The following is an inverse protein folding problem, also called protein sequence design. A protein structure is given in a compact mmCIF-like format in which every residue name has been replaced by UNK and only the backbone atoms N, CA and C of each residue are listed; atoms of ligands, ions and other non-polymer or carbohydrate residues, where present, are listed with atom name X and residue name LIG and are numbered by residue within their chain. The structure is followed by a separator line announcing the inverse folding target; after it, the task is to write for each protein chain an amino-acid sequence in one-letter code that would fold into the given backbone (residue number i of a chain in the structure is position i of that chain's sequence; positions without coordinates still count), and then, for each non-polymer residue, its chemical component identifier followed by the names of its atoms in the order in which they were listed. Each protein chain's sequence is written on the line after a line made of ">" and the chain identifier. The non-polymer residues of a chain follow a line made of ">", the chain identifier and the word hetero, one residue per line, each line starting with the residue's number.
data_IF_027549058642
#
_entry.id   IF_027549058642
#
_cell.length_a   1.000
_cell.length_b   1.000
_cell.length_c   1.000
_cell.angle_alpha   90.00
_cell.angle_beta   90.00
_cell.angle_gamma   90.00
#
_symmetry.space_group_name_H-M   'P 1'
#
loop_
_entity.id
_entity.type
_entity.pdbx_description
1 polymer ?
#
# COMPACT_ATOMS: atom_id res chain seq x y z
N UNK A 1 -7.31 -5.51 70.21
CA UNK A 1 -6.76 -5.62 69.21
C UNK A 1 -6.49 -5.88 67.85
N UNK A 2 -6.33 -5.09 67.15
CA UNK A 2 -6.62 -4.87 65.60
C UNK A 2 -5.17 -5.27 65.08
N UNK A 3 -5.14 -6.56 64.86
CA UNK A 3 -3.84 -6.63 63.50
C UNK A 3 -3.96 -6.18 62.24
N UNK A 4 -3.47 -5.08 62.15
CA UNK A 4 -3.29 -4.75 60.70
C UNK A 4 -2.20 -5.44 59.81
N UNK A 5 -2.81 -6.64 58.67
CA UNK A 5 -1.57 -7.30 57.83
C UNK A 5 -1.59 -6.12 56.38
N UNK A 6 -0.34 -5.67 56.57
CA UNK A 6 0.44 -5.20 55.32
C UNK A 6 -0.18 -6.12 54.15
N UNK A 7 -0.18 -5.48 53.04
CA UNK A 7 -0.76 -6.19 51.81
C UNK A 7 0.73 -5.80 51.19
N UNK A 8 1.73 -6.24 51.10
CA UNK A 8 3.00 -6.35 49.44
C UNK A 8 2.59 -6.60 49.05
N UNK A 9 2.50 -5.17 47.62
CA UNK A 9 1.69 -5.38 46.92
C UNK A 9 3.20 -5.45 45.71
N UNK A 10 3.82 -6.17 45.40
CA UNK A 10 5.26 -6.75 44.46
C UNK A 10 4.53 -6.35 43.64
N UNK A 11 4.00 -5.22 43.03
CA UNK A 11 3.77 -5.44 41.09
C UNK A 11 5.14 -5.08 40.17
N UNK A 12 5.72 -6.15 39.78
CA UNK A 12 6.67 -6.21 38.65
C UNK A 12 6.31 -5.45 38.22
N UNK A 13 7.48 -4.17 37.57
CA UNK A 13 7.19 -3.13 35.93
C UNK A 13 7.29 -4.02 34.96
N UNK A 14 5.66 -4.38 34.76
CA UNK A 14 5.88 -4.49 32.94
C UNK A 14 6.87 -3.99 32.08
N UNK A 15 7.81 -5.12 31.39
CA UNK A 15 8.78 -4.47 30.87
C UNK A 15 8.15 -4.26 29.32
N UNK A 16 7.38 -3.13 29.00
CA UNK A 16 6.66 -2.30 27.52
C UNK A 16 8.00 -3.21 26.55
N UNK A 17 8.31 -4.08 25.79
CA UNK A 17 9.43 -4.59 25.06
C UNK A 17 8.84 -3.58 23.82
N UNK A 18 9.37 -2.22 23.59
CA UNK A 18 9.10 -2.09 22.75
C UNK A 18 9.78 -2.92 21.04
N UNK A 19 8.74 -3.85 21.03
CA UNK A 19 8.88 -4.67 19.53
C UNK A 19 8.25 -3.50 18.62
N UNK A 20 9.31 -3.44 17.22
CA UNK A 20 8.59 -2.62 16.88
C UNK A 20 7.49 -3.18 15.44
N UNK A 21 6.63 -2.33 15.91
CA UNK A 21 4.88 -2.67 15.13
C UNK A 21 4.97 -3.17 13.83
N UNK A 22 6.45 -2.80 13.41
CA UNK A 22 6.36 -3.24 11.88
C UNK A 22 6.80 -4.88 12.06
N UNK A 23 7.87 -5.12 12.92
CA UNK A 23 8.53 -7.02 13.13
C UNK A 23 7.24 -7.24 13.71
N UNK A 24 5.62 -6.97 14.37
CA UNK A 24 4.82 -7.49 14.81
C UNK A 24 4.01 -7.91 14.07
N UNK A 25 3.74 -6.74 13.11
CA UNK A 25 3.08 -7.04 12.07
C UNK A 25 3.79 -8.16 10.73
N UNK A 26 4.75 -7.97 10.24
CA UNK A 26 5.49 -9.01 9.64
C UNK A 26 5.39 -10.57 10.25
N UNK A 27 5.90 -10.29 11.90
CA UNK A 27 5.34 -11.54 12.06
C UNK A 27 4.12 -12.74 11.96
N UNK A 28 3.11 -11.50 12.05
CA UNK A 28 1.35 -12.01 12.26
C UNK A 28 0.93 -12.58 11.11
N UNK A 29 1.62 -11.47 9.94
CA UNK A 29 1.61 -11.87 8.43
C UNK A 29 1.72 -13.71 8.29
N UNK A 30 2.94 -14.21 8.91
CA UNK A 30 3.83 -15.00 8.13
C UNK A 30 3.35 -16.26 9.30
N UNK A 31 1.85 -16.27 10.37
CA UNK A 31 1.86 -17.16 11.38
C UNK A 31 0.95 -18.21 10.41
N UNK A 32 0.61 -18.13 9.73
CA UNK A 32 -0.66 -19.26 9.24
C UNK A 32 -0.28 -19.78 7.71
N UNK A 33 -0.31 -21.32 7.71
CA UNK A 33 0.20 -22.02 6.79
C UNK A 33 -0.47 -21.69 5.16
N UNK A 34 -1.28 -20.57 5.16
CA UNK A 34 -1.50 -20.02 3.63
C UNK A 34 -0.70 -18.82 3.46
N UNK A 35 -0.65 -18.10 4.29
CA UNK A 35 0.16 -16.82 4.66
C UNK A 35 1.71 -17.04 4.42
N UNK A 36 2.44 -17.87 4.99
CA UNK A 36 3.61 -18.47 4.17
C UNK A 36 3.57 -18.78 3.14
N UNK A 37 3.12 -19.64 2.50
CA UNK A 37 2.61 -19.85 1.23
C UNK A 37 2.60 -18.79 0.14
N UNK A 38 1.61 -17.59 0.52
CA UNK A 38 1.30 -16.37 -0.33
C UNK A 38 2.47 -15.68 0.07
N UNK A 39 3.31 -15.25 1.10
CA UNK A 39 4.83 -14.55 1.52
C UNK A 39 5.83 -14.98 0.71
N UNK A 40 5.70 -16.27 0.78
CA UNK A 40 6.69 -17.11 -0.39
C UNK A 40 6.95 -17.06 -1.86
N UNK A 41 5.49 -17.31 -2.37
CA UNK A 41 5.26 -16.78 -3.89
C UNK A 41 5.67 -15.09 -4.09
N UNK A 42 5.22 -14.33 -3.33
CA UNK A 42 5.46 -12.68 -3.41
C UNK A 42 6.82 -12.78 -3.27
N UNK A 43 7.52 -13.05 -2.21
CA UNK A 43 9.02 -12.74 -2.59
C UNK A 43 9.81 -13.74 -4.05
N UNK A 44 9.24 -14.74 -3.68
CA UNK A 44 9.78 -15.14 -5.01
C UNK A 44 9.78 -14.43 -6.80
N UNK A 45 8.08 -13.96 -6.83
CA UNK A 45 8.06 -12.94 -7.82
C UNK A 45 9.09 -11.70 -7.92
N UNK A 46 8.77 -11.24 -6.50
CA UNK A 46 9.99 -10.12 -6.37
C UNK A 46 11.59 -10.35 -6.58
N UNK A 47 11.78 -10.97 -6.37
CA UNK A 47 13.23 -11.52 -6.35
C UNK A 47 13.74 -12.27 -8.17
N UNK A 48 12.66 -12.96 -8.45
CA UNK A 48 12.71 -12.91 -9.70
C UNK A 48 12.75 -12.10 -10.99
N UNK A 49 11.75 -10.71 -10.54
CA UNK A 49 11.55 -9.60 -11.32
C UNK A 49 13.17 -8.52 -10.61
N UNK A 50 13.33 -8.53 -10.10
CA UNK A 50 14.99 -8.16 -9.68
C UNK A 50 16.08 -8.69 -9.90
N UNK A 51 16.14 -9.96 -10.36
CA UNK A 51 17.22 -11.12 -10.71
C UNK A 51 17.07 -10.63 -12.64
N UNK A 52 15.63 -10.34 -12.64
CA UNK A 52 15.76 -10.70 -14.30
C UNK A 52 16.73 -10.21 -15.30
N UNK A 53 17.35 -9.28 -15.58
CA UNK A 53 18.77 -9.14 -15.95
C UNK A 53 20.05 -10.11 -16.11
N UNK A 54 19.49 -10.79 -15.04
CA UNK A 54 20.67 -11.64 -14.60
C UNK A 54 20.11 -13.89 -14.99
N UNK A 55 18.95 -13.35 -15.17
CA UNK A 55 18.55 -14.77 -15.32
C UNK A 55 17.54 -15.07 -17.14
N UNK A 56 16.98 -13.79 -17.02
CA UNK A 56 16.91 -13.62 -18.58
C UNK A 56 17.74 -14.38 -19.60
N UNK A 57 17.63 -15.20 -20.55
CA UNK A 57 18.64 -15.39 -21.13
C UNK A 57 18.28 -14.29 -22.67
N UNK A 58 17.42 -13.66 -23.02
CA UNK A 58 17.31 -12.82 -24.18
C UNK A 58 16.84 -11.54 -23.32
N UNK A 59 17.04 -10.35 -24.36
CA UNK A 59 16.55 -8.99 -23.91
C UNK A 59 15.10 -9.08 -23.95
N UNK A 60 14.32 -8.21 -23.28
CA UNK A 60 12.85 -8.22 -23.60
C UNK A 60 12.37 -7.78 -25.11
N UNK A 61 12.90 -7.22 -25.77
CA UNK A 61 12.58 -6.77 -27.33
C UNK A 61 13.46 -7.16 -28.52
N UNK A 62 14.34 -8.66 -27.79
CA UNK A 62 15.29 -9.15 -29.03
C UNK A 62 14.34 -9.49 -29.99
N UNK A 63 14.00 -9.61 -31.23
CA UNK A 63 13.33 -10.64 -31.98
C UNK A 63 14.15 -11.04 -32.22
N UNK A 64 13.40 -12.44 -33.37
CA UNK A 64 13.90 -13.85 -34.44
C UNK A 64 12.69 -13.83 -35.03
N UNK A 65 12.56 -13.41 -35.97
CA UNK A 65 11.58 -13.65 -37.13
C UNK A 65 11.74 -14.87 -37.70
N UNK A 66 12.38 -15.58 -37.81
CA UNK A 66 12.71 -17.30 -37.65
C UNK A 66 11.95 -17.89 -37.17
N UNK A 67 11.71 -17.82 -35.76
CA UNK A 67 11.00 -18.21 -34.59
C UNK A 67 9.64 -18.04 -34.14
N UNK A 68 8.99 -16.47 -34.77
CA UNK A 68 7.72 -16.26 -34.71
C UNK A 68 6.86 -17.94 -34.01
N UNK A 69 6.32 -17.31 -33.14
CA UNK A 69 5.57 -18.62 -32.79
C UNK A 69 6.08 -19.72 -32.12
N UNK A 70 6.91 -19.78 -32.07
CA UNK A 70 7.94 -20.97 -31.83
C UNK A 70 6.99 -22.00 -30.65
N UNK A 71 6.88 -23.08 -29.73
CA UNK A 71 6.42 -23.64 -28.90
C UNK A 71 8.19 -23.60 -27.97
N UNK A 72 7.04 -23.79 -26.84
CA UNK A 72 8.01 -24.16 -25.25
C UNK A 72 9.25 -25.17 -26.10
N UNK A 73 10.79 -24.86 -25.78
CA UNK A 73 11.88 -25.48 -25.89
C UNK A 73 12.94 -24.84 -24.87
N UNK A 74 14.08 -25.81 -25.60
CA UNK A 74 15.21 -25.36 -24.76
C UNK A 74 16.01 -24.24 -24.94
N UNK A 75 15.76 -23.69 -25.75
CA UNK A 75 16.37 -22.48 -26.60
C UNK A 75 15.05 -21.36 -25.99
N UNK A 76 13.84 -21.37 -26.54
CA UNK A 76 13.02 -20.73 -25.25
C UNK A 76 11.80 -21.47 -24.40
N UNK A 77 11.82 -21.38 -23.33
CA UNK A 77 11.55 -22.36 -22.19
C UNK A 77 10.28 -22.11 -22.21
N UNK A 78 9.22 -20.74 -22.59
CA UNK A 78 7.96 -20.38 -22.22
C UNK A 78 7.38 -19.91 -24.32
N UNK A 79 8.46 -20.46 -25.33
CA UNK A 79 8.31 -20.31 -26.58
C UNK A 79 7.99 -18.80 -26.87
N UNK A 80 7.64 -18.32 -27.88
CA UNK A 80 7.78 -17.34 -28.55
C UNK A 80 6.54 -16.13 -29.26
N UNK A 81 6.51 -14.82 -28.71
CA UNK A 81 5.76 -14.30 -29.21
C UNK A 81 5.47 -14.06 -30.96
N UNK A 82 4.26 -13.35 -31.84
CA UNK A 82 4.52 -13.11 -32.69
C UNK A 82 5.50 -12.40 -33.76
N UNK A 83 6.04 -11.78 -33.13
CA UNK A 83 7.66 -10.81 -33.42
C UNK A 83 8.70 -12.01 -32.87
N UNK A 84 8.49 -12.99 -32.17
CA UNK A 84 9.80 -13.87 -32.35
C UNK A 84 10.60 -13.63 -30.84
N UNK A 85 10.18 -12.98 -30.13
CA UNK A 85 10.84 -12.63 -28.72
C UNK A 85 10.86 -13.36 -27.55
N UNK A 86 11.54 -14.09 -26.65
CA UNK A 86 11.26 -14.59 -25.74
C UNK A 86 10.35 -14.51 -24.55
N UNK A 87 9.28 -15.64 -24.58
CA UNK A 87 8.22 -15.00 -23.42
C UNK A 87 8.90 -14.95 -22.20
N UNK A 88 9.87 -15.87 -21.97
CA UNK A 88 10.33 -15.92 -20.50
C UNK A 88 10.77 -14.99 -20.17
N UNK A 89 11.77 -14.17 -20.92
CA UNK A 89 12.11 -12.85 -21.37
C UNK A 89 11.34 -11.70 -20.77
N UNK A 90 10.31 -11.58 -21.47
CA UNK A 90 9.35 -10.49 -21.31
C UNK A 90 8.53 -10.29 -20.30
N UNK A 91 8.50 -11.78 -19.57
CA UNK A 91 7.54 -11.72 -18.48
C UNK A 91 8.46 -11.65 -17.11
N UNK A 92 9.58 -11.91 -17.42
CA UNK A 92 10.54 -11.25 -16.36
C UNK A 92 10.57 -9.98 -15.78
N UNK A 93 10.76 -9.61 -17.13
CA UNK A 93 11.23 -8.06 -17.63
C UNK A 93 9.88 -7.07 -17.03
N UNK A 94 8.85 -7.66 -17.57
CA UNK A 94 7.37 -6.87 -17.33
C UNK A 94 7.17 -6.86 -16.33
N UNK A 95 7.19 -7.93 -15.42
CA UNK A 95 6.69 -8.34 -13.75
C UNK A 95 7.78 -7.20 -13.23
N UNK A 96 8.89 -6.57 -13.77
CA UNK A 96 9.61 -5.48 -13.12
C UNK A 96 8.93 -3.97 -12.65
N UNK A 97 8.40 -3.86 -14.19
CA UNK A 97 7.73 -2.84 -14.72
C UNK A 97 6.18 -2.87 -13.96
N UNK A 98 5.80 -4.07 -13.90
CA UNK A 98 4.41 -4.09 -13.04
C UNK A 98 4.39 -3.82 -11.74
N UNK A 99 5.39 -4.21 -11.04
CA UNK A 99 5.81 -4.61 -9.47
C UNK A 99 6.20 -3.29 -9.26
N UNK A 100 7.01 -1.96 -10.06
CA UNK A 100 7.06 -0.79 -9.85
C UNK A 100 6.13 -0.05 -9.86
N UNK A 101 5.05 0.18 -11.08
CA UNK A 101 4.21 0.29 -11.18
C UNK A 101 3.16 0.47 -10.03
N UNK A 102 2.60 -0.35 -10.06
CA UNK A 102 1.87 -1.08 -8.79
C UNK A 102 2.32 -0.07 -7.42
N UNK A 103 3.31 -0.75 -6.89
CA UNK A 103 3.92 0.07 -5.78
C UNK A 103 3.90 1.29 -5.47
N UNK A 104 4.56 2.02 -6.78
CA UNK A 104 4.24 3.55 -7.34
C UNK A 104 2.89 4.06 -7.15
N UNK A 105 1.92 3.46 -7.45
CA UNK A 105 0.68 3.63 -7.89
C UNK A 105 -0.21 3.97 -6.30
N UNK A 106 0.31 2.68 -5.79
CA UNK A 106 -0.56 2.26 -4.45
C UNK A 106 0.17 3.49 -3.25
N UNK A 107 1.08 3.41 -3.24
CA UNK A 107 2.02 4.15 -2.59
C UNK A 107 1.31 6.13 -2.67
N UNK A 108 1.38 6.64 -3.88
CA UNK A 108 0.97 8.00 -3.92
C UNK A 108 -0.47 7.97 -3.77
N UNK A 109 -1.00 6.75 -4.32
CA UNK A 109 -2.98 6.84 -3.62
C UNK A 109 -3.11 6.98 -2.11
N UNK A 110 -2.32 5.85 -1.99
CA UNK A 110 -2.28 6.19 -0.13
C UNK A 110 -1.77 7.02 0.73
N UNK A 111 -0.56 7.77 0.37
CA UNK A 111 -0.62 9.07 0.60
C UNK A 111 -1.76 10.03 0.20
N UNK A 112 -2.03 10.50 -0.44
CA UNK A 112 -3.02 11.54 -1.09
C UNK A 112 -4.22 10.71 -0.08
N UNK A 113 -4.44 9.93 0.11
CA UNK A 113 -5.58 8.77 0.76
C UNK A 113 -5.67 9.37 2.54
N UNK A 114 -4.53 8.99 2.73
CA UNK A 114 -3.82 9.58 4.52
C UNK A 114 -4.17 11.36 4.75
N UNK A 115 -3.64 11.75 3.70
CA UNK A 115 -3.47 13.28 3.87
C UNK A 115 -4.55 13.81 4.01
N UNK A 116 -5.70 13.42 2.67
CA UNK A 116 -7.00 14.37 2.84
C UNK A 116 -8.18 13.24 3.63
N UNK A 117 -8.01 12.01 3.92
CA UNK A 117 -8.65 11.46 4.42
C UNK A 117 -8.32 11.99 6.32
N UNK A 118 -7.30 12.13 6.64
CA UNK A 118 -6.73 12.70 8.15
C UNK A 118 -7.56 14.18 8.18
N UNK A 119 -7.21 15.54 7.33
CA UNK A 119 -8.51 16.25 7.54
C UNK A 119 -9.45 16.45 7.54
N UNK A 120 -10.23 15.16 6.48
CA UNK A 120 -11.46 15.01 6.58
C UNK A 120 -12.02 14.77 7.57
N UNK A 121 -11.47 13.56 8.43
CA UNK A 121 -11.61 13.07 9.93
C UNK A 121 -11.73 13.80 10.84
N UNK A 122 -10.39 14.42 10.75
CA UNK A 122 -10.29 15.55 11.82
C UNK A 122 -10.81 16.77 12.30
N UNK A 123 -11.21 17.20 11.32
CA UNK A 123 -11.53 18.51 11.46
C UNK A 123 -13.41 18.45 11.60
N UNK A 124 -13.54 17.64 10.95
CA UNK A 124 -15.31 17.22 10.39
C UNK A 124 -15.91 18.54 9.66
N UNK A 125 -17.38 18.55 10.14
CA UNK A 125 -18.37 19.55 9.67
C UNK A 125 -17.83 19.97 8.31
N UNK A 126 -18.04 21.11 8.07
CA UNK A 126 -17.78 21.93 6.59
C UNK A 126 -16.63 21.48 6.08
N UNK A 127 -15.41 21.01 6.47
CA UNK A 127 -14.39 20.42 6.03
C UNK A 127 -14.55 19.14 5.40
N UNK A 128 -14.53 18.51 6.31
CA UNK A 128 -15.19 16.99 6.14
C UNK A 128 -16.08 17.12 5.08
N UNK A 129 -17.27 17.89 4.77
CA UNK A 129 -18.34 17.68 3.97
C UNK A 129 -17.74 18.35 2.42
N UNK A 130 -16.52 19.18 2.36
CA UNK A 130 -16.62 19.47 1.18
C UNK A 130 -15.51 18.36 0.48
N UNK A 131 -15.03 17.86 1.24
CA UNK A 131 -14.02 16.76 0.68
C UNK A 131 -14.37 15.35 0.74
N UNK A 132 -15.57 15.37 1.54
CA UNK A 132 -16.26 14.24 0.62
C UNK A 132 -17.01 14.49 -0.33
N UNK A 133 -17.66 15.56 -0.57
CA UNK A 133 -18.53 15.84 -2.19
C UNK A 133 -17.48 15.97 -3.23
N UNK A 134 -16.17 16.33 -2.83
CA UNK A 134 -15.01 16.32 -3.78
C UNK A 134 -14.87 14.50 -4.47
N UNK A 135 -14.86 14.12 -3.58
CA UNK A 135 -14.74 12.49 -3.67
C UNK A 135 -15.88 11.82 -4.54
N UNK A 136 -16.58 12.28 -4.05
CA UNK A 136 -18.42 11.65 -4.49
C UNK A 136 -18.62 12.03 -5.97
N UNK A 137 -18.17 13.23 -6.59
CA UNK A 137 -17.78 13.88 -7.67
C UNK A 137 -16.76 12.80 -8.63
N UNK A 138 -15.72 13.11 -7.99
CA UNK A 138 -14.89 12.01 -8.23
C UNK A 138 -14.85 10.53 -8.67
N UNK A 139 -15.43 9.69 -8.04
CA UNK A 139 -15.96 8.41 -7.95
C UNK A 139 -17.02 8.06 -8.63
N UNK A 140 -18.13 9.56 -9.51
CA UNK A 140 -19.29 9.57 -10.54
C UNK A 140 -18.42 9.13 -11.55
N UNK A 141 -17.23 8.64 -11.95
CA UNK A 141 -16.50 8.39 -12.95
C UNK A 141 -16.17 7.19 -12.64
N UNK A 142 -15.87 5.84 -13.96
CA UNK A 142 -15.78 5.08 -13.84
C UNK A 142 -13.84 5.17 -13.31
N UNK A 143 -13.24 4.31 -12.38
CA UNK A 143 -12.33 4.95 -12.69
C UNK A 143 -11.37 4.49 -13.55
N UNK A 144 -11.83 2.97 -13.91
CA UNK A 144 -11.15 2.78 -15.41
C UNK A 144 -10.95 3.74 -16.61
N UNK A 145 -12.56 4.83 -16.88
CA UNK A 145 -12.42 5.73 -18.02
C UNK A 145 -11.38 6.75 -17.32
N UNK A 146 -11.54 7.27 -15.64
CA UNK A 146 -10.33 8.17 -15.91
C UNK A 146 -8.85 7.98 -15.92
N UNK A 147 -8.48 6.70 -15.73
CA UNK A 147 -7.37 6.33 -16.48
C UNK A 147 -6.84 6.43 -17.42
N UNK A 148 -7.74 5.51 -18.58
CA UNK A 148 -7.77 6.13 -19.91
C UNK A 148 -7.97 7.44 -20.49
N UNK A 149 -8.56 8.02 -19.84
CA UNK A 149 -8.80 9.86 -20.16
C UNK A 149 -7.30 10.43 -20.01
N UNK A 150 -6.52 10.31 -18.38
CA UNK A 150 -5.61 10.32 -18.14
C UNK A 150 -4.52 10.17 -18.80
N UNK A 151 -4.33 8.83 -19.35
CA UNK A 151 -3.10 8.14 -19.88
C UNK A 151 -3.08 8.75 -21.45
N UNK A 152 -4.07 9.04 -21.94
CA UNK A 152 -4.70 9.63 -23.38
C UNK A 152 -4.09 11.21 -23.71
N UNK A 153 -4.44 11.83 -22.33
CA UNK A 153 -4.41 13.21 -22.16
C UNK A 153 -2.54 13.63 -21.85
N UNK A 154 -1.98 12.51 -20.76
CA UNK A 154 -0.61 12.98 -20.75
C UNK A 154 0.49 12.33 -21.50
N UNK A 155 -0.13 11.30 -22.16
CA UNK A 155 0.53 10.63 -23.19
C UNK A 155 1.16 9.31 -22.29
N UNK A 156 2.02 8.48 -23.13
CA UNK A 156 2.38 7.29 -22.66
C UNK A 156 3.84 7.47 -21.90
N UNK A 157 3.63 6.80 -20.44
CA UNK A 157 5.33 7.36 -19.99
C UNK A 157 4.86 6.64 -18.19
N UNK A 158 5.85 5.87 -18.16
CA UNK A 158 6.01 5.57 -16.57
C UNK A 158 4.96 6.50 -15.56
N UNK A 159 5.24 7.73 -15.39
CA UNK A 159 4.97 8.62 -14.54
C UNK A 159 3.63 9.26 -14.86
N UNK A 160 3.04 8.93 -15.79
CA UNK A 160 1.94 9.47 -16.23
C UNK A 160 0.77 8.34 -15.94
N UNK A 161 1.25 6.92 -16.20
CA UNK A 161 0.58 5.87 -15.66
C UNK A 161 0.34 5.23 -14.17
N UNK A 162 1.54 6.08 -13.50
CA UNK A 162 1.54 5.87 -11.98
C UNK A 162 0.59 6.99 -11.71
N UNK A 163 0.53 8.15 -11.56
CA UNK A 163 -0.70 8.99 -11.70
C UNK A 163 -1.74 8.88 -12.06
N UNK A 164 -2.29 7.85 -13.33
CA UNK A 164 -3.38 7.81 -14.01
C UNK A 164 -3.90 7.08 -12.84
N UNK A 165 -3.42 5.44 -12.53
CA UNK A 165 -3.32 4.57 -11.52
C UNK A 165 -4.01 5.04 -10.36
N UNK A 166 -2.96 5.64 -9.73
CA UNK A 166 -3.05 6.96 -8.47
C UNK A 166 -4.16 7.68 -7.78
N UNK A 167 -4.16 8.08 -9.02
CA UNK A 167 -6.02 8.96 -9.22
C UNK A 167 -7.25 7.99 -9.09
N UNK A 168 -7.04 7.10 -9.41
CA UNK A 168 -8.41 6.02 -8.87
C UNK A 168 -8.39 5.60 -7.97
N UNK A 169 -7.38 5.04 -7.16
CA UNK A 169 -7.73 5.00 -5.53
C UNK A 169 -7.66 6.11 -4.68
N UNK A 170 -7.56 7.29 -4.76
CA UNK A 170 -7.60 8.06 -3.94
C UNK A 170 -9.24 8.25 -2.93
N UNK A 171 -10.27 8.57 -4.03
CA UNK A 171 -11.55 8.43 -3.06
C UNK A 171 -11.33 7.10 -2.25
N UNK A 172 -11.01 6.19 -2.40
CA UNK A 172 -11.37 4.68 -1.41
C UNK A 172 -10.29 5.03 -0.56
N UNK A 173 -9.62 5.70 -0.45
CA UNK A 173 -8.14 6.21 0.64
C UNK A 173 -8.66 7.24 1.70
N UNK A 174 -8.98 7.78 1.12
CA UNK A 174 -9.73 8.77 1.61
C UNK A 174 -11.04 8.32 3.08
N UNK A 175 -11.80 8.20 2.44
CA UNK A 175 -12.79 7.47 2.82
C UNK A 175 -12.65 6.19 4.24
N UNK A 176 -11.62 5.28 3.70
CA UNK A 176 -10.83 4.56 4.47
C UNK A 176 -10.76 5.29 5.79
N UNK A 177 -9.28 6.00 5.72
CA UNK A 177 -9.15 7.09 6.69
C UNK A 177 -9.52 7.72 7.65
N UNK A 178 -10.83 8.27 6.68
CA UNK A 178 -11.81 9.24 7.46
C UNK A 178 -12.73 8.51 8.54
N UNK A 179 -12.68 7.20 7.94
CA UNK A 179 -14.03 6.43 8.92
C UNK A 179 -12.92 5.81 10.05
N UNK A 180 -11.35 5.62 9.98
CA UNK A 180 -10.83 5.00 11.04
C UNK A 180 -10.75 6.17 11.91
N UNK A 181 -10.33 6.94 11.50
CA UNK A 181 -10.24 8.53 12.24
C UNK A 181 -11.33 8.61 13.43
N UNK A 182 -12.46 8.98 12.86
CA UNK A 182 -13.79 9.12 13.49
C UNK A 182 -14.24 7.96 14.39
N UNK A 183 -13.30 6.73 14.23
CA UNK A 183 -13.55 5.69 15.18
C UNK A 183 -12.12 6.00 16.73
N UNK A 184 -11.24 6.63 16.32
CA UNK A 184 -10.46 6.67 17.10
C UNK A 184 -10.57 8.14 17.52
N UNK A 185 -11.19 9.09 17.12
CA UNK A 185 -11.33 9.90 17.83
C UNK A 185 -12.38 10.15 19.11
N UNK A 186 -12.90 9.23 19.10
CA UNK A 186 -14.15 8.70 20.19
C UNK A 186 -13.06 7.89 21.62
N UNK A 187 -12.22 8.02 21.25
CA UNK A 187 -11.14 7.19 22.99
C UNK A 187 -10.59 8.38 23.47
N UNK A 188 -10.82 7.97 24.67
CA UNK A 188 -10.29 8.83 25.78
C UNK A 188 -9.11 9.38 25.86
N UNK A 189 -8.39 8.60 24.89
CA UNK A 189 -6.63 9.56 25.43
C UNK A 189 -6.74 10.41 24.35
N UNK A 190 -7.49 10.75 23.35
CA UNK A 190 -7.33 11.74 22.93
C UNK A 190 -7.92 13.23 23.56
N UNK A 191 -9.33 13.24 24.05
CA UNK A 191 -9.68 14.03 25.29
C UNK A 191 -8.28 14.60 26.40
N UNK A 192 -8.13 13.31 26.50
CA UNK A 192 -7.10 13.56 27.82
C UNK A 192 -5.87 14.56 26.64
N UNK A 193 -5.18 14.64 25.52
CA UNK A 193 -4.39 15.19 25.14
C UNK A 193 -4.82 16.61 24.69
N UNK A 194 -6.33 16.32 24.33
CA UNK A 194 -6.79 18.05 24.47
C UNK A 194 -6.57 18.81 26.02
N UNK A 195 -7.08 18.18 26.76
CA UNK A 195 -7.00 19.03 28.00
C UNK A 195 -5.91 19.07 28.52
N UNK A 196 -4.43 18.64 27.98
CA UNK A 196 -3.36 19.33 28.56
C UNK A 196 -2.77 20.20 27.11
N UNK A 197 -3.68 20.54 26.56
CA UNK A 197 -3.46 21.81 25.50
C UNK A 197 -2.29 21.57 24.18
N UNK A 198 -2.31 19.73 24.11
CA UNK A 198 -1.84 19.76 23.11
C UNK A 198 -2.25 20.35 21.50
N UNK A 199 -1.21 20.70 20.69
CA UNK A 199 -1.79 21.80 19.08
C UNK A 199 -2.59 20.40 18.49
N UNK A 200 -3.33 20.90 17.86
CA UNK A 200 -3.95 19.79 16.85
C UNK A 200 -3.18 19.43 16.11
N UNK A 201 -2.18 19.84 15.21
CA UNK A 201 -0.92 19.11 14.73
C UNK A 201 -0.28 17.75 15.14
N UNK A 202 0.08 17.97 16.65
CA UNK A 202 0.85 17.28 17.24
C UNK A 202 -0.30 16.06 17.61
N UNK A 203 -1.66 16.49 17.97
CA UNK A 203 -2.59 15.40 17.97
C UNK A 203 -3.09 14.74 16.97
N UNK A 204 -3.01 14.69 16.05
CA UNK A 204 -2.81 14.48 14.50
C UNK A 204 -2.06 13.49 14.26
N UNK A 205 -0.82 13.99 14.05
CA UNK A 205 0.58 13.40 13.59
C UNK A 205 1.14 12.82 14.35
N UNK A 206 0.92 12.84 15.85
CA UNK A 206 1.74 12.30 16.27
C UNK A 206 1.17 11.11 17.47
N UNK A 207 -0.60 11.43 17.97
CA UNK A 207 -1.28 10.37 18.68
C UNK A 207 -1.94 9.63 17.89
N UNK A 208 -2.79 10.42 16.71
CA UNK A 208 -3.89 10.09 15.73
C UNK A 208 -3.63 9.15 14.77
N UNK A 209 -2.75 9.73 14.01
CA UNK A 209 -2.39 9.08 12.85
C UNK A 209 -1.93 7.67 12.88
N UNK A 210 -0.56 7.60 13.84
CA UNK A 210 0.08 6.57 13.55
C UNK A 210 -0.59 5.11 14.39
N UNK A 211 -1.79 5.14 14.85
CA UNK A 211 -2.56 4.45 15.67
C UNK A 211 -3.70 4.09 14.36
N UNK A 212 -3.96 4.71 13.94
CA UNK A 212 -5.42 4.33 12.72
C UNK A 212 -4.17 4.12 11.55
N UNK A 213 -3.06 3.60 11.07
CA UNK A 213 -2.40 3.04 9.98
C UNK A 213 -1.88 1.76 10.52
N UNK A 214 -2.07 1.22 12.06
CA UNK A 214 -1.61 0.20 12.32
C UNK A 214 -3.10 -0.82 12.33
#
# INVERSE_FOLDING_TARGET
>A
MITTQSVSTGSKPLKVEKTSLFLETLQRMVKGPGAKVGTALFVLIVLASICAPLIAPYGPNDMDLENMYATPSAAHLLGTDGLGRDQLSRLLYGSRYSLSLGLSASLFGALAGVFLGSIAGYFGGKTETLIMRLMDIWSSLPGMLLCILISATLGAGFFNTVLALSIGEVPVGVRLIRGQILKERAKEYLEAAEAINCSQFSIMFRHLLPNVVQ
#
